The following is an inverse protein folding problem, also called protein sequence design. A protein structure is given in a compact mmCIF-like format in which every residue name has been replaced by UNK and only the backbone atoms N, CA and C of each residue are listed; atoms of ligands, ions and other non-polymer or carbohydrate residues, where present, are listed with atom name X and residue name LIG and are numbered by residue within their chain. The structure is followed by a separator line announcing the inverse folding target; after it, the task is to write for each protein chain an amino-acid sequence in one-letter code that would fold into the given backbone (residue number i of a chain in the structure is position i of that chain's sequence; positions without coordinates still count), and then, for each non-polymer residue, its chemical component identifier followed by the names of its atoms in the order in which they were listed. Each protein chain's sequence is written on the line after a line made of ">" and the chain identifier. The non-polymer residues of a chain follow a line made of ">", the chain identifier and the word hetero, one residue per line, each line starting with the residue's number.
data_IF_123496259776
#
_entry.id   IF_123496259776
#
_cell.length_a   1.000
_cell.length_b   1.000
_cell.length_c   1.000
_cell.angle_alpha   90.00
_cell.angle_beta   90.00
_cell.angle_gamma   90.00
#
_symmetry.space_group_name_H-M   'P 1'
#
loop_
_entity.id
_entity.type
_entity.pdbx_description
1 polymer ?
#
# COMPACT_ATOMS: atom_id res chain seq x y z
N UNK A 1 -4.34 -24.75 -4.20
CA UNK A 1 -2.85 -24.54 -3.80
C UNK A 1 -2.63 -22.89 -3.20
N UNK A 2 -2.11 -22.45 -2.49
CA UNK A 2 -1.79 -20.91 -2.02
C UNK A 2 -0.92 -20.53 -3.31
N UNK A 3 -0.90 -19.69 -3.57
CA UNK A 3 0.58 -19.27 -4.60
C UNK A 3 1.35 -18.94 -4.04
N UNK A 4 2.78 -18.98 -4.60
CA UNK A 4 3.71 -18.79 -4.11
C UNK A 4 4.10 -17.07 -4.33
N UNK A 5 5.00 -16.38 -3.15
CA UNK A 5 5.64 -15.47 -3.87
C UNK A 5 6.57 -15.09 -4.79
N UNK A 6 6.27 -13.83 -5.72
CA UNK A 6 6.82 -14.13 -6.87
C UNK A 6 7.10 -12.29 -7.55
N UNK A 7 8.23 -12.32 -8.02
CA UNK A 7 9.08 -11.17 -8.59
C UNK A 7 9.32 -11.24 -9.64
N UNK A 8 9.32 -10.33 -10.09
CA UNK A 8 9.85 -10.26 -11.52
C UNK A 8 10.41 -8.76 -12.02
N UNK A 9 12.10 -8.03 -12.10
CA UNK A 9 12.27 -7.08 -12.36
C UNK A 9 12.86 -6.47 -13.78
N UNK A 10 12.73 -5.46 -14.14
CA UNK A 10 13.45 -5.38 -15.39
C UNK A 10 14.34 -3.99 -15.43
N UNK A 11 15.20 -3.52 -15.78
CA UNK A 11 15.90 -2.51 -15.58
C UNK A 11 14.86 -1.23 -15.68
N UNK A 12 14.10 -0.88 -17.09
CA UNK A 12 13.50 -0.02 -17.30
C UNK A 12 12.12 0.19 -17.04
N UNK A 13 11.70 -0.55 -16.10
CA UNK A 13 10.21 -1.15 -15.82
C UNK A 13 9.83 -1.63 -13.97
N UNK A 14 8.84 -0.89 -13.91
CA UNK A 14 8.41 -1.51 -12.21
C UNK A 14 8.29 -2.56 -12.45
N UNK A 15 8.82 -3.08 -11.13
CA UNK A 15 8.78 -4.44 -10.34
C UNK A 15 7.57 -4.42 -10.49
N UNK A 16 7.04 -6.27 -10.96
CA UNK A 16 5.99 -6.97 -10.99
C UNK A 16 6.43 -8.15 -9.91
N UNK A 17 5.15 -7.79 -8.94
CA UNK A 17 5.13 -8.24 -7.54
C UNK A 17 3.81 -9.23 -7.18
N UNK A 18 3.89 -10.06 -6.78
CA UNK A 18 2.32 -11.06 -6.22
C UNK A 18 2.51 -12.56 -5.92
N UNK A 19 2.00 -13.29 -6.75
CA UNK A 19 1.33 -15.07 -6.25
C UNK A 19 1.51 -15.40 -7.70
N UNK A 20 2.23 -16.66 -7.69
CA UNK A 20 2.00 -17.22 -9.16
C UNK A 20 0.98 -18.67 -8.40
N UNK A 21 0.36 -18.94 -9.49
CA UNK A 21 -0.14 -20.27 -9.13
C UNK A 21 0.23 -21.05 -10.23
N UNK A 22 0.82 -22.21 -10.07
CA UNK A 22 1.26 -23.22 -10.85
C UNK A 22 0.28 -24.26 -11.15
N UNK A 23 -0.29 -24.74 -12.40
CA UNK A 23 -0.73 -25.77 -12.64
C UNK A 23 -0.25 -27.55 -12.14
N UNK A 24 -1.34 -28.49 -12.04
CA UNK A 24 -0.19 -29.69 -11.47
C UNK A 24 0.87 -30.51 -12.85
N UNK A 25 0.49 -29.76 -13.92
CA UNK A 25 1.52 -30.49 -15.07
C UNK A 25 1.59 -28.89 -15.81
N UNK A 26 2.98 -28.62 -16.36
CA UNK A 26 3.14 -27.18 -17.13
C UNK A 26 2.47 -27.20 -18.31
N UNK A 27 1.80 -26.20 -18.31
CA UNK A 27 1.24 -25.77 -19.57
C UNK A 27 1.44 -24.11 -19.91
N UNK A 28 1.08 -23.79 -21.50
CA UNK A 28 1.56 -22.73 -21.92
C UNK A 28 0.74 -21.22 -21.56
N UNK A 29 -0.74 -22.18 -21.63
CA UNK A 29 -1.50 -20.74 -21.01
C UNK A 29 -1.29 -20.19 -19.83
N UNK A 30 -1.40 -18.99 -20.08
CA UNK A 30 -1.31 -17.85 -18.67
C UNK A 30 -2.27 -16.90 -18.44
N UNK A 31 -2.29 -16.39 -17.00
CA UNK A 31 -3.25 -15.37 -17.02
C UNK A 31 -2.71 -14.17 -15.58
N UNK A 32 -3.00 -13.02 -15.90
CA UNK A 32 -2.53 -12.40 -15.29
C UNK A 32 -3.61 -11.56 -14.30
N UNK A 33 -3.84 -11.85 -13.24
CA UNK A 33 -5.06 -10.69 -12.05
C UNK A 33 -4.63 -10.18 -11.76
N UNK A 34 -4.94 -8.95 -11.75
CA UNK A 34 -5.38 -7.71 -11.05
C UNK A 34 -6.23 -7.15 -10.06
N UNK A 35 -6.00 -6.50 -8.92
CA UNK A 35 -7.25 -5.72 -7.93
C UNK A 35 -7.77 -4.38 -9.17
N UNK A 36 -8.97 -4.16 -8.49
CA UNK A 36 -9.81 -3.24 -8.56
C UNK A 36 -9.12 -2.05 -7.64
N UNK A 37 -9.59 -0.54 -7.66
CA UNK A 37 -9.44 0.52 -6.98
C UNK A 37 -10.02 0.38 -5.23
N UNK A 38 -8.54 -0.34 -4.54
CA UNK A 38 -9.07 -0.22 -3.34
C UNK A 38 -8.13 -1.94 -2.40
N UNK A 39 -8.24 -2.75 -3.62
CA UNK A 39 -8.37 -4.23 -2.78
C UNK A 39 -6.52 -4.46 -3.47
N UNK A 40 -6.01 -5.33 -3.17
CA UNK A 40 -4.67 -6.20 -3.53
C UNK A 40 -4.98 -7.42 -4.03
N UNK A 41 -3.70 -7.85 -4.36
CA UNK A 41 -3.50 -9.09 -5.20
C UNK A 41 -4.00 -10.62 -3.76
N UNK A 42 -3.92 -10.13 -2.74
CA UNK A 42 -4.87 -11.32 -1.45
C UNK A 42 -6.34 -10.76 -1.59
N UNK A 43 -6.80 -10.04 -2.62
CA UNK A 43 -8.42 -10.21 -2.41
C UNK A 43 -9.00 -11.14 -2.64
N UNK A 44 -9.51 -11.72 -1.64
CA UNK A 44 -10.46 -13.43 -1.95
C UNK A 44 -10.72 -13.82 -3.36
N UNK A 45 -11.64 -12.89 -3.98
CA UNK A 45 -11.81 -13.39 -5.23
C UNK A 45 -10.82 -13.32 -5.69
N UNK A 46 -9.74 -12.94 -5.91
CA UNK A 46 -8.37 -13.15 -6.63
C UNK A 46 -7.88 -14.67 -6.48
N UNK A 47 -7.75 -14.82 -5.10
CA UNK A 47 -7.16 -16.03 -4.34
C UNK A 47 -7.72 -16.93 -4.77
N UNK A 48 -9.19 -17.22 -5.56
CA UNK A 48 -10.24 -18.08 -5.34
C UNK A 48 -10.14 -18.45 -7.19
N UNK A 49 -10.40 -17.49 -7.89
CA UNK A 49 -10.02 -17.76 -9.19
C UNK A 49 -8.58 -18.07 -9.55
N UNK A 50 -7.47 -17.59 -9.17
CA UNK A 50 -6.36 -17.92 -9.75
C UNK A 50 -5.86 -19.22 -9.55
N UNK A 51 -6.58 -20.00 -8.12
CA UNK A 51 -6.82 -21.18 -7.60
C UNK A 51 -7.51 -21.83 -8.49
N UNK A 52 -8.50 -21.73 -8.77
CA UNK A 52 -9.29 -22.47 -9.88
C UNK A 52 -9.19 -22.35 -11.07
N UNK A 53 -8.16 -21.33 -11.68
CA UNK A 53 -7.54 -21.35 -13.03
C UNK A 53 -6.78 -22.33 -13.28
N UNK A 54 -5.88 -22.00 -12.08
CA UNK A 54 -4.88 -22.89 -11.91
C UNK A 54 -5.06 -24.53 -11.90
N UNK A 55 -6.24 -24.62 -11.06
CA UNK A 55 -6.94 -26.49 -11.37
C UNK A 55 -7.27 -26.69 -13.00
N UNK A 56 -7.47 -25.71 -13.65
CA UNK A 56 -7.83 -25.77 -15.17
C UNK A 56 -6.70 -25.57 -15.97
N UNK A 57 -5.40 -25.79 -15.46
CA UNK A 57 -3.95 -25.93 -16.20
C UNK A 57 -3.87 -24.77 -17.08
N UNK A 58 -3.75 -23.88 -16.03
CA UNK A 58 -3.27 -22.32 -16.50
C UNK A 58 -2.43 -21.89 -15.47
N UNK A 59 -1.44 -21.06 -15.66
CA UNK A 59 -0.29 -20.15 -14.96
C UNK A 59 -1.18 -19.37 -14.20
N UNK A 60 -0.99 -18.79 -13.36
CA UNK A 60 -2.33 -17.48 -12.62
C UNK A 60 -1.25 -16.98 -11.97
N UNK A 61 -0.46 -15.45 -12.50
CA UNK A 61 0.17 -14.48 -11.44
C UNK A 61 -1.39 -13.54 -11.27
N UNK A 62 -1.28 -13.39 -9.72
CA UNK A 62 -2.14 -12.07 -8.91
C UNK A 62 -1.12 -11.38 -8.75
N UNK A 63 -0.84 -10.06 -9.07
CA UNK A 63 0.00 -9.54 -8.73
C UNK A 63 -0.56 -7.89 -8.46
N UNK A 64 0.15 -6.75 -7.71
CA UNK A 64 -0.78 -5.21 -7.58
C UNK A 64 0.27 -4.77 -8.07
N UNK A 65 -1.06 -3.67 -8.80
CA UNK A 65 -0.81 -2.64 -9.64
C UNK A 65 0.60 -1.71 -9.13
N UNK A 66 1.26 -1.15 -10.53
CA UNK A 66 2.94 -0.69 -10.41
C UNK A 66 2.65 0.68 -9.13
N UNK A 67 1.48 1.09 -8.72
CA UNK A 67 1.34 2.08 -8.41
C UNK A 67 1.07 1.99 -6.59
N UNK A 68 0.51 0.67 -6.02
CA UNK A 68 0.72 0.36 -4.66
C UNK A 68 2.36 -0.07 -4.40
N UNK A 69 3.24 -0.35 -5.06
CA UNK A 69 4.67 -0.66 -4.87
C UNK A 69 5.55 0.51 -5.38
N UNK A 70 5.31 1.70 -5.63
CA UNK A 70 5.92 2.82 -6.06
C UNK A 70 5.85 3.51 -4.72
N UNK A 71 5.15 3.95 -3.94
CA UNK A 71 4.60 4.38 -2.81
C UNK A 71 3.65 5.17 -2.25
N UNK A 72 3.33 5.10 -1.06
CA UNK A 72 2.17 5.93 -0.77
C UNK A 72 2.09 7.48 0.40
N UNK A 73 1.49 8.64 -0.13
CA UNK A 73 1.42 9.78 0.50
C UNK A 73 -0.11 9.72 1.18
N UNK A 74 0.08 9.29 2.34
CA UNK A 74 -1.39 9.22 3.15
C UNK A 74 -2.09 10.58 4.27
N UNK A 75 -2.54 10.86 3.46
CA UNK A 75 -3.14 12.49 4.11
C UNK A 75 -4.01 12.02 5.01
N UNK A 76 -3.84 12.18 6.42
CA UNK A 76 -5.01 12.36 7.69
C UNK A 76 -5.68 10.57 7.58
N UNK A 77 -4.23 10.38 7.89
CA UNK A 77 -5.02 8.68 7.74
C UNK A 77 -5.46 7.83 8.98
N UNK A 78 -7.07 7.93 8.98
CA UNK A 78 -8.28 7.46 9.69
C UNK A 78 -7.56 6.06 10.18
N UNK A 79 -6.92 6.66 11.35
CA UNK A 79 -6.87 5.26 12.02
C UNK A 79 -8.05 4.25 12.46
N UNK A 80 -9.21 5.13 13.13
CA UNK A 80 -10.09 4.75 13.83
C UNK A 80 -11.49 5.48 13.49
N UNK A 81 -12.64 5.08 13.70
CA UNK A 81 -13.88 6.22 13.48
C UNK A 81 -13.53 7.34 14.96
N UNK A 82 -14.44 8.11 14.91
CA UNK A 82 -14.70 9.35 15.81
C UNK A 82 -15.05 8.66 16.80
N UNK A 83 -14.75 8.77 18.01
CA UNK A 83 -15.11 7.98 19.62
C UNK A 83 -15.00 6.84 19.72
N UNK A 84 -14.24 5.78 18.52
CA UNK A 84 -13.81 4.37 18.65
C UNK A 84 -12.54 4.16 18.30
N UNK A 85 -11.47 4.20 19.32
CA UNK A 85 -10.04 4.18 19.17
C UNK A 85 -9.78 2.72 19.29
N UNK A 86 -10.77 1.85 20.10
CA UNK A 86 -10.45 0.71 19.53
C UNK A 86 -10.88 0.00 18.24
N UNK A 87 -11.12 0.28 17.36
CA UNK A 87 -11.75 -0.03 16.19
C UNK A 87 -10.11 0.41 15.23
N UNK A 88 -9.52 -0.33 15.40
CA UNK A 88 -8.34 0.54 14.46
C UNK A 88 -8.23 -0.01 13.02
N UNK A 89 -7.52 0.15 11.97
CA UNK A 89 -7.79 -0.04 10.72
C UNK A 89 -6.15 -0.37 10.42
N UNK A 90 -5.60 -0.85 11.45
CA UNK A 90 -4.45 -1.42 10.65
C UNK A 90 -3.54 -2.99 10.24
N UNK A 91 -4.87 -3.70 10.62
CA UNK A 91 -4.17 -5.04 9.81
C UNK A 91 -3.85 -5.36 8.70
N UNK A 92 -3.72 -4.44 7.50
CA UNK A 92 -3.22 -4.34 5.98
C UNK A 92 -1.55 -3.59 6.53
N UNK A 93 -1.26 -3.03 7.17
CA UNK A 93 0.01 -1.39 7.52
C UNK A 93 1.01 -2.99 7.06
N UNK A 94 1.31 -3.89 7.74
CA UNK A 94 2.82 -4.74 7.69
C UNK A 94 2.69 -5.40 6.13
N UNK A 95 1.40 -5.50 5.43
CA UNK A 95 1.64 -5.98 4.24
C UNK A 95 1.74 -4.47 2.99
N UNK A 96 1.99 -3.29 3.80
CA UNK A 96 2.54 -2.02 2.89
C UNK A 96 3.69 -2.14 2.27
N UNK A 97 3.96 -1.85 1.52
CA UNK A 97 5.38 -2.44 0.38
C UNK A 97 5.69 -0.49 -0.26
N UNK A 98 7.10 -0.61 -0.64
CA UNK A 98 7.05 0.62 -1.37
C UNK A 98 6.99 1.94 0.06
N UNK A 99 8.01 3.42 -0.59
CA UNK A 99 7.99 3.97 0.77
C UNK A 99 6.97 5.19 0.95
N UNK A 100 6.61 5.28 2.10
CA UNK A 100 5.16 5.55 2.82
C UNK A 100 5.08 7.07 3.54
N UNK A 101 4.67 8.25 3.02
CA UNK A 101 4.60 9.83 3.69
C UNK A 101 3.67 9.78 4.45
N UNK A 102 3.41 9.59 5.85
CA UNK A 102 2.15 10.43 6.54
C UNK A 102 1.85 11.80 6.74
N UNK A 103 1.35 12.32 6.11
CA UNK A 103 1.12 13.86 6.88
C UNK A 103 -0.17 13.93 7.61
N UNK A 104 -0.02 14.41 8.69
CA UNK A 104 -1.12 13.95 9.85
C UNK A 104 -0.97 15.48 10.49
N UNK A 105 -2.33 15.86 11.23
CA UNK A 105 -2.80 16.73 11.98
C UNK A 105 -3.02 16.83 13.14
N UNK A 106 -1.79 17.35 14.19
CA UNK A 106 -1.53 17.54 15.22
C UNK A 106 -2.91 16.92 16.86
N UNK A 107 -3.98 17.69 15.56
CA UNK A 107 -5.47 17.17 16.50
C UNK A 107 -6.75 16.73 15.74
N UNK A 108 -5.91 15.87 14.74
CA UNK A 108 -7.12 14.96 14.17
C UNK A 108 -7.70 13.89 14.91
N UNK A 109 -9.11 13.87 14.99
CA UNK A 109 -10.05 12.90 15.90
C UNK A 109 -9.60 11.57 15.44
N UNK A 110 -9.34 10.91 14.35
CA UNK A 110 -9.44 10.02 14.05
C UNK A 110 -7.32 9.15 14.11
N UNK A 111 -7.17 9.80 14.97
CA UNK A 111 -6.23 9.40 15.34
C UNK A 111 -4.78 10.19 16.01
N UNK A 112 -4.19 10.02 17.16
CA UNK A 112 -3.21 10.69 17.80
C UNK A 112 -1.80 10.72 17.13
N UNK A 113 -1.02 11.92 17.34
CA UNK A 113 0.60 11.46 17.01
C UNK A 113 0.95 10.39 17.33
N UNK A 114 1.16 10.10 18.66
CA UNK A 114 1.29 8.42 19.44
C UNK A 114 1.04 7.56 18.70
N UNK A 115 -0.76 7.46 18.63
CA UNK A 115 -1.25 6.50 17.59
C UNK A 115 -0.70 6.06 16.36
N UNK A 116 -0.79 7.36 15.40
CA UNK A 116 0.35 7.36 14.11
C UNK A 116 1.71 6.27 14.26
N UNK A 117 2.53 7.32 15.55
CA UNK A 117 3.76 6.29 15.70
C UNK A 117 3.49 4.87 15.53
N UNK A 118 2.67 4.62 16.46
CA UNK A 118 2.79 3.11 16.74
C UNK A 118 1.77 2.44 15.84
N UNK A 119 1.24 2.30 14.77
CA UNK A 119 0.93 1.74 13.89
C UNK A 119 2.40 2.09 12.12
N UNK A 120 3.23 3.25 12.45
CA UNK A 120 4.14 2.98 11.88
C UNK A 120 5.11 2.49 11.81
N UNK A 121 5.18 1.78 13.22
CA UNK A 121 5.96 0.82 13.60
C UNK A 121 5.30 -0.25 13.12
N UNK A 122 4.26 -1.01 12.91
CA UNK A 122 3.62 -2.18 12.04
C UNK A 122 4.07 -2.29 10.72
N UNK A 123 4.44 -1.04 9.97
CA UNK A 123 4.96 -1.21 9.04
C UNK A 123 6.47 -1.77 8.12
N UNK A 124 7.09 -2.67 7.87
CA UNK A 124 8.12 -2.59 7.55
C UNK A 124 8.84 -2.03 6.26
N UNK A 125 7.87 -1.57 5.37
CA UNK A 125 8.67 -0.47 4.52
C UNK A 125 9.32 0.76 5.35
N UNK A 126 10.39 1.35 4.29
CA UNK A 126 10.79 2.98 4.83
C UNK A 126 9.18 3.62 5.21
N UNK A 127 8.95 4.54 6.41
CA UNK A 127 7.92 6.05 6.67
C UNK A 127 8.70 7.13 7.17
N UNK A 128 8.26 7.80 6.56
CA UNK A 128 8.45 9.51 7.05
C UNK A 128 6.26 9.70 7.60
N UNK A 129 6.76 10.50 8.64
CA UNK A 129 5.59 11.64 9.29
C UNK A 129 5.85 12.80 9.21
N UNK A 130 5.04 13.30 8.93
CA UNK A 130 5.21 14.88 8.54
C UNK A 130 3.90 15.52 9.72
N UNK A 131 4.08 15.68 10.70
CA UNK A 131 3.00 16.36 11.65
C UNK A 131 2.58 17.68 11.08
N UNK A 132 1.50 18.15 11.43
CA UNK A 132 0.84 19.44 10.88
C UNK A 132 -0.20 20.45 11.66
N UNK A 133 -0.22 21.76 12.28
CA UNK A 133 -0.67 22.08 13.51
C UNK A 133 -2.25 21.93 12.42
N UNK A 134 -3.07 21.39 12.55
CA UNK A 134 -4.72 21.26 12.35
C UNK A 134 -5.05 19.90 12.60
N UNK A 135 -6.34 19.70 12.47
CA UNK A 135 -7.08 18.35 12.21
C UNK A 135 -7.38 17.53 11.42
N UNK A 136 -8.48 16.46 10.81
CA UNK A 136 -8.44 15.76 9.98
C UNK A 136 -8.31 16.71 8.60
N UNK A 137 -8.59 18.32 8.56
CA UNK A 137 -8.29 19.06 7.40
C UNK A 137 -6.84 19.48 7.08
N UNK A 138 -6.21 18.73 7.72
CA UNK A 138 -3.97 19.32 8.01
C UNK A 138 -3.87 20.34 8.35
N UNK A 139 -5.04 21.52 8.99
CA UNK A 139 -5.12 22.78 9.18
C UNK A 139 -5.34 23.76 7.86
N UNK A 140 -5.91 22.97 6.88
CA UNK A 140 -5.26 23.77 5.25
C UNK A 140 -6.54 24.41 4.63
N UNK A 141 -6.59 25.74 5.69
CA UNK A 141 -7.68 26.83 5.36
C UNK A 141 -7.11 27.52 4.36
N UNK A 142 -5.72 27.89 4.34
CA UNK A 142 -5.06 29.54 3.35
C UNK A 142 -3.93 28.36 2.93
N UNK A 143 -3.19 28.87 1.70
CA UNK A 143 -2.31 28.13 0.99
C UNK A 143 -1.16 27.73 2.25
N UNK A 144 -0.46 26.76 2.25
CA UNK A 144 0.83 26.10 3.30
C UNK A 144 1.77 26.13 2.56
N UNK A 145 2.81 26.89 2.37
CA UNK A 145 3.92 26.75 1.04
C UNK A 145 4.81 25.83 1.61
N UNK A 146 5.08 26.24 3.46
CA UNK A 146 6.06 25.34 4.14
C UNK A 146 5.43 23.95 4.22
N UNK A 147 4.47 23.11 4.33
CA UNK A 147 3.86 21.86 4.05
C UNK A 147 3.89 21.35 2.98
N UNK A 148 3.90 22.08 1.95
CA UNK A 148 3.98 21.59 0.23
C UNK A 148 5.45 21.71 -0.16
N UNK A 149 6.60 22.35 0.60
CA UNK A 149 7.89 22.31 0.42
C UNK A 149 7.79 21.07 1.44
N UNK A 150 7.86 20.87 2.40
CA UNK A 150 8.09 19.26 3.21
C UNK A 150 7.37 18.13 2.75
N UNK A 151 6.36 18.42 2.28
CA UNK A 151 5.74 16.94 1.24
C UNK A 151 6.25 16.95 0.41
N UNK A 152 6.82 17.16 -1.10
CA UNK A 152 7.67 17.63 -2.07
C UNK A 152 8.95 17.13 -2.17
N UNK A 153 9.74 17.17 -0.60
CA UNK A 153 10.49 17.52 -0.22
C UNK A 153 10.69 15.46 0.42
N UNK A 154 10.14 14.70 1.39
CA UNK A 154 9.42 13.53 1.68
C UNK A 154 9.41 13.02 0.23
N UNK A 155 8.56 12.73 -0.49
CA UNK A 155 8.48 12.28 -2.29
C UNK A 155 9.86 12.56 -2.48
N UNK A 156 10.44 14.10 -2.48
CA UNK A 156 11.82 13.71 -3.37
C UNK A 156 12.36 12.29 -3.30
N UNK A 157 12.83 11.93 -2.23
CA UNK A 157 13.47 10.77 -1.87
C UNK A 157 13.00 9.86 -3.23
N UNK A 158 11.73 9.33 -3.49
CA UNK A 158 11.31 8.07 -3.80
C UNK A 158 11.99 7.88 -5.23
N UNK A 159 12.74 8.92 -6.03
CA UNK A 159 13.34 8.69 -7.35
C UNK A 159 14.01 7.81 -7.25
N UNK A 160 14.31 7.00 -7.99
CA UNK A 160 15.26 5.68 -8.01
C UNK A 160 16.62 6.62 -8.79
N UNK A 161 17.71 6.48 -8.17
CA UNK A 161 18.59 7.22 -8.93
C UNK A 161 18.78 6.95 -10.37
N UNK A 162 19.15 7.57 -11.27
CA UNK A 162 19.14 7.94 -12.20
C UNK A 162 20.97 6.82 -13.10
#
# INVERSE_FOLDING_TARGET
>A
MPGEPFTATSADLPAVRGFLHRPPSPSPDGLVLTHGAGGNAGAPLLVDLATAFAASRMTVLRCDLPFRQAGLLLLSYPLHPPGRPGDLRTAHLPKLRGRIVFIHGTTDPFGSPEEIEAARALITAPTTLILTDGGHDLGYRKPRRDLIERIVAACASWRAPV
#
